data_IF_546912839563
#
_entry.id   IF_546912839563
#
_cell.length_a   1.000
_cell.length_b   1.000
_cell.length_c   1.000
_cell.angle_alpha   90.00
_cell.angle_beta   90.00
_cell.angle_gamma   90.00
#
_symmetry.space_group_name_H-M   'P 1'
#
loop_
_entity.id
_entity.type
_entity.pdbx_description
1 polymer ?
#
# COMPACT_ATOMS: atom_id res chain seq x y z
N UNK A 1 -19.75 -22.17 -10.37
CA UNK A 1 -19.04 -21.65 -11.50
C UNK A 1 -17.49 -22.30 -11.24
N UNK A 2 -17.18 -22.83 -12.63
CA UNK A 2 -15.81 -22.86 -12.45
C UNK A 2 -14.64 -22.27 -12.15
N UNK A 3 -13.34 -21.93 -12.22
CA UNK A 3 -13.22 -20.93 -12.48
C UNK A 3 -12.62 -20.42 -13.87
N UNK A 4 -12.40 -20.77 -15.17
CA UNK A 4 -12.52 -20.72 -16.42
C UNK A 4 -13.77 -19.99 -16.63
N UNK A 5 -14.65 -20.09 -15.84
CA UNK A 5 -16.39 -19.48 -16.18
C UNK A 5 -15.91 -17.66 -15.45
N UNK A 6 -15.10 -17.32 -14.33
CA UNK A 6 -14.57 -16.13 -13.96
C UNK A 6 -13.90 -15.90 -14.88
N UNK A 7 -13.35 -15.92 -15.83
CA UNK A 7 -12.54 -15.52 -16.99
C UNK A 7 -13.60 -14.42 -17.69
N UNK A 8 -14.35 -14.97 -18.04
CA UNK A 8 -15.86 -14.25 -18.44
C UNK A 8 -15.71 -13.10 -18.14
N UNK A 9 -16.22 -12.99 -17.00
CA UNK A 9 -16.43 -11.74 -16.57
C UNK A 9 -15.82 -10.59 -16.45
N UNK A 10 -14.54 -10.90 -17.04
CA UNK A 10 -13.25 -10.00 -17.76
C UNK A 10 -13.69 -9.70 -19.06
N UNK A 11 -13.89 -10.79 -19.79
CA UNK A 11 -14.34 -10.23 -20.88
C UNK A 11 -14.99 -8.79 -21.64
N UNK A 12 -14.17 -8.03 -22.28
CA UNK A 12 -14.91 -6.99 -23.02
C UNK A 12 -14.03 -5.36 -22.30
N UNK A 13 -14.91 -4.41 -22.50
CA UNK A 13 -14.24 -3.35 -22.35
C UNK A 13 -13.90 -3.22 -20.69
N UNK A 14 -13.18 -1.98 -20.10
CA UNK A 14 -13.00 -2.37 -18.49
C UNK A 14 -14.53 -1.49 -18.00
N UNK A 15 -15.28 -0.79 -17.90
CA UNK A 15 -16.66 -1.20 -17.63
C UNK A 15 -17.75 -2.09 -17.92
N UNK A 16 -17.47 -2.49 -18.85
CA UNK A 16 -18.24 -4.03 -18.88
C UNK A 16 -17.77 -5.13 -17.58
N UNK A 17 -16.67 -5.26 -18.09
CA UNK A 17 -16.14 -6.07 -16.99
C UNK A 17 -16.47 -5.54 -15.13
N UNK A 18 -16.34 -4.49 -14.92
CA UNK A 18 -16.39 -3.82 -13.66
C UNK A 18 -18.24 -4.14 -13.21
N UNK A 19 -19.16 -3.68 -14.39
CA UNK A 19 -20.19 -4.54 -14.44
C UNK A 19 -20.48 -5.78 -13.81
N UNK A 20 -20.02 -6.52 -14.61
CA UNK A 20 -20.41 -7.88 -14.40
C UNK A 20 -19.46 -8.55 -12.98
N UNK A 21 -18.43 -7.73 -12.89
CA UNK A 21 -17.79 -7.94 -11.24
C UNK A 21 -18.52 -7.42 -10.01
N UNK A 22 -19.16 -6.24 -10.26
CA UNK A 22 -20.26 -5.93 -9.58
C UNK A 22 -21.37 -6.85 -9.15
N UNK A 23 -21.85 -7.42 -10.24
CA UNK A 23 -22.84 -8.43 -10.11
C UNK A 23 -22.78 -9.79 -9.48
N UNK A 24 -21.25 -9.75 -9.80
CA UNK A 24 -21.07 -11.33 -9.10
C UNK A 24 -20.68 -11.17 -7.81
N UNK A 25 -20.16 -9.89 -7.22
CA UNK A 25 -19.89 -9.71 -6.19
C UNK A 25 -20.82 -9.58 -5.09
N UNK A 26 -21.94 -9.41 -6.10
CA UNK A 26 -23.66 -8.97 -4.99
C UNK A 26 -23.88 -10.68 -4.91
N UNK A 27 -23.89 -11.30 -5.43
CA UNK A 27 -24.37 -12.65 -5.66
C UNK A 27 -23.38 -14.07 -4.55
N UNK A 28 -22.10 -12.95 -4.47
CA UNK A 28 -21.47 -13.66 -3.30
C UNK A 28 -21.73 -13.30 -1.74
N UNK A 29 -22.25 -12.28 -1.46
CA UNK A 29 -22.75 -11.56 0.05
C UNK A 29 -23.47 -12.91 -0.05
N UNK A 30 -24.47 -13.32 -0.83
CA UNK A 30 -25.41 -14.07 -0.56
C UNK A 30 -25.26 -15.94 -0.45
N UNK A 31 -24.02 -15.82 -0.99
CA UNK A 31 -23.92 -17.69 -1.48
C UNK A 31 -22.33 -17.95 -1.00
N UNK A 32 -21.53 -18.85 0.00
CA UNK A 32 -20.58 -19.35 -0.06
C UNK A 32 -19.88 -19.98 -1.32
N UNK A 33 -20.49 -20.69 -2.13
CA UNK A 33 -20.20 -20.78 -3.47
C UNK A 33 -19.66 -19.81 -4.05
N UNK A 34 -20.18 -19.27 -4.19
CA UNK A 34 -19.75 -17.81 -4.94
C UNK A 34 -18.51 -17.14 -4.32
N UNK A 35 -18.69 -17.11 -3.33
CA UNK A 35 -17.77 -16.54 -2.56
C UNK A 35 -16.44 -17.12 -2.34
N UNK A 36 -16.51 -18.68 -2.37
CA UNK A 36 -15.53 -19.29 -2.75
C UNK A 36 -14.91 -19.58 -4.62
N UNK A 37 -16.18 -19.26 -5.11
CA UNK A 37 -14.89 -19.09 -6.74
C UNK A 37 -14.65 -17.57 -6.95
N UNK A 38 -15.06 -17.18 -6.14
CA UNK A 38 -14.50 -15.42 -6.46
C UNK A 38 -13.05 -15.49 -4.97
N UNK A 39 -12.71 -16.16 -4.25
CA UNK A 39 -11.70 -16.22 -4.02
C UNK A 39 -10.80 -17.15 -4.80
N UNK A 40 -10.84 -18.19 -5.39
CA UNK A 40 -10.14 -18.67 -6.25
C UNK A 40 -9.63 -17.52 -7.30
N UNK A 41 -10.49 -16.71 -8.00
CA UNK A 41 -10.46 -16.09 -8.72
C UNK A 41 -9.80 -14.46 -8.26
N UNK A 42 -9.64 -14.09 -6.86
CA UNK A 42 -9.07 -12.78 -7.03
C UNK A 42 -7.36 -12.58 -7.30
N UNK A 43 -6.62 -13.76 -6.87
CA UNK A 43 -5.26 -13.23 -7.45
C UNK A 43 -5.19 -12.67 -8.76
N UNK A 44 -5.80 -13.68 -9.84
CA UNK A 44 -5.97 -12.97 -10.97
C UNK A 44 -6.75 -11.93 -11.34
N UNK A 45 -7.87 -11.33 -10.74
CA UNK A 45 -8.27 -9.66 -9.94
C UNK A 45 -6.76 -9.03 -9.76
N UNK A 46 -6.28 -9.44 -8.49
CA UNK A 46 -4.89 -8.37 -8.34
C UNK A 46 -3.75 -8.15 -9.72
N UNK A 47 -3.87 -9.06 -10.54
CA UNK A 47 -2.76 -9.46 -11.79
C UNK A 47 -3.47 -8.29 -12.53
N UNK A 48 -4.74 -7.86 -12.72
CA UNK A 48 -5.19 -7.35 -13.96
C UNK A 48 -5.62 -5.83 -13.34
N UNK A 49 -5.85 -5.62 -12.27
CA UNK A 49 -5.86 -4.33 -11.41
C UNK A 49 -4.50 -3.39 -11.23
N UNK A 50 -3.93 -4.72 -11.34
CA UNK A 50 -2.23 -4.04 -10.21
C UNK A 50 -1.09 -4.60 -11.17
N UNK A 51 -1.42 -5.44 -11.66
CA UNK A 51 -0.04 -5.94 -13.28
C UNK A 51 0.53 -7.15 -12.16
N UNK A 52 1.54 -7.26 -12.95
CA UNK A 52 2.15 -8.41 -12.72
C UNK A 52 3.83 -8.18 -13.11
N UNK A 53 4.62 -8.83 -13.01
CA UNK A 53 6.20 -8.39 -13.39
C UNK A 53 6.28 -8.71 -14.64
N UNK A 54 5.40 -9.40 -15.09
CA UNK A 54 5.31 -9.88 -17.25
C UNK A 54 4.59 -8.82 -17.47
N UNK A 55 3.60 -7.81 -16.64
CA UNK A 55 2.15 -7.37 -17.30
C UNK A 55 1.83 -6.09 -16.68
N UNK A 56 1.52 -5.05 -17.09
CA UNK A 56 0.56 -4.20 -16.54
C UNK A 56 -0.58 -3.96 -16.65
N UNK A 57 -0.68 -3.75 -15.36
CA UNK A 57 -2.45 -3.89 -14.63
C UNK A 57 -3.18 -2.77 -15.32
N UNK A 58 -4.47 -2.16 -14.95
CA UNK A 58 -5.56 -1.40 -15.34
C UNK A 58 -5.30 -0.03 -14.94
N UNK A 59 -4.44 -0.41 -13.62
CA UNK A 59 -3.89 1.05 -13.08
C UNK A 59 -3.14 1.31 -13.18
N UNK A 60 -1.80 1.17 -14.47
CA UNK A 60 -0.73 1.39 -14.60
C UNK A 60 -1.19 2.02 -16.39
N UNK A 61 -2.14 2.00 -16.67
CA UNK A 61 -2.86 2.23 -18.10
C UNK A 61 -3.66 3.62 -18.45
N UNK A 62 -3.50 4.60 -18.95
CA UNK A 62 -4.09 6.02 -19.28
C UNK A 62 -5.31 5.21 -19.44
N UNK A 63 -5.93 5.54 -18.34
CA UNK A 63 -7.87 4.91 -18.78
C UNK A 63 -8.64 6.19 -19.17
N UNK A 64 -9.73 6.15 -20.29
CA UNK A 64 -10.51 7.42 -20.05
C UNK A 64 -11.21 7.16 -19.08
N UNK A 65 -12.15 8.40 -18.72
CA UNK A 65 -12.80 9.06 -17.88
C UNK A 65 -13.77 7.92 -17.80
N UNK A 66 -14.49 7.38 -18.79
CA UNK A 66 -15.42 6.43 -18.92
C UNK A 66 -14.85 5.19 -18.28
N UNK A 67 -13.71 4.47 -18.51
CA UNK A 67 -12.99 3.23 -17.95
C UNK A 67 -12.95 3.78 -16.78
N UNK A 68 -12.28 4.76 -16.19
CA UNK A 68 -12.05 4.92 -14.45
C UNK A 68 -12.96 5.15 -13.77
N UNK A 69 -14.16 5.37 -14.31
CA UNK A 69 -15.61 5.76 -13.17
C UNK A 69 -15.55 4.37 -12.88
N UNK A 70 -16.06 3.60 -13.74
CA UNK A 70 -16.74 2.34 -13.07
C UNK A 70 -15.73 1.36 -12.35
N UNK A 71 -14.21 1.60 -13.15
CA UNK A 71 -13.50 0.91 -11.96
C UNK A 71 -12.90 1.53 -10.67
N UNK A 72 -12.94 3.13 -10.32
CA UNK A 72 -13.34 3.61 -9.71
C UNK A 72 -13.90 3.02 -8.48
N UNK A 73 -15.31 3.16 -8.27
CA UNK A 73 -16.56 2.72 -8.18
C UNK A 73 -16.33 1.25 -7.69
N UNK A 74 -15.79 0.55 -8.23
CA UNK A 74 -16.11 -1.21 -7.73
C UNK A 74 -14.77 -1.26 -6.72
N UNK A 75 -13.59 -0.48 -7.38
CA UNK A 75 -12.35 -0.47 -5.98
C UNK A 75 -11.99 0.03 -4.99
N UNK A 76 -12.52 1.29 -4.82
CA UNK A 76 -12.71 2.28 -3.52
C UNK A 76 -13.24 1.54 -2.52
N UNK A 77 -12.93 2.62 -1.23
CA UNK A 77 -12.96 2.10 -0.17
C UNK A 77 -15.12 1.33 0.47
N UNK A 78 -14.92 2.85 -0.39
CA UNK A 78 -17.09 2.52 -0.45
C UNK A 78 -17.67 1.26 -1.67
N UNK A 79 -16.65 1.09 -2.17
CA UNK A 79 -17.11 0.00 -3.35
C UNK A 79 -17.19 -1.41 -2.92
N UNK A 80 -17.89 -2.23 -3.98
CA UNK A 80 -18.28 -3.52 -3.87
C UNK A 80 -17.46 -4.51 -3.32
N UNK A 81 -16.49 -4.51 -4.20
CA UNK A 81 -15.29 -5.09 -3.66
C UNK A 81 -15.02 -4.57 -2.38
N UNK A 82 -14.32 -3.34 -1.81
CA UNK A 82 -14.29 -3.51 -0.64
C UNK A 82 -14.83 -4.23 0.08
N UNK A 83 -16.69 -3.68 0.16
CA UNK A 83 -17.39 -4.08 1.16
C UNK A 83 -17.71 -5.61 1.45
N UNK A 84 -16.99 -6.17 0.28
CA UNK A 84 -17.29 -7.74 0.11
C UNK A 84 -15.75 -8.63 0.85
N UNK A 85 -14.67 -7.67 0.88
CA UNK A 85 -13.24 -8.62 1.11
C UNK A 85 -13.34 -7.95 2.51
N UNK A 86 -14.02 -7.06 3.03
CA UNK A 86 -14.26 -6.31 4.53
C UNK A 86 -15.69 -7.53 5.26
N UNK A 87 -16.61 -8.01 4.49
CA UNK A 87 -17.65 -8.47 5.12
C UNK A 87 -17.12 -10.36 5.91
N UNK A 88 -15.81 -10.57 4.94
CA UNK A 88 -14.99 -12.02 4.71
C UNK A 88 -14.08 -11.90 5.53
N UNK A 89 -13.39 -10.79 6.40
CA UNK A 89 -12.07 -10.58 7.18
C UNK A 89 -11.69 -11.62 7.97
N UNK A 90 -12.60 -11.97 8.89
CA UNK A 90 -12.58 -12.89 9.68
C UNK A 90 -13.08 -14.53 9.39
N UNK A 91 -12.60 -14.96 7.93
CA UNK A 91 -13.45 -15.79 7.40
C UNK A 91 -12.02 -16.58 7.56
N UNK A 92 -12.11 -17.74 8.32
CA UNK A 92 -10.34 -18.86 8.03
C UNK A 92 -9.95 -19.48 7.07
N UNK A 93 -11.47 -19.56 6.11
CA UNK A 93 -11.90 -20.45 4.90
C UNK A 93 -10.66 -19.64 3.77
N UNK A 94 -10.62 -18.14 4.22
CA UNK A 94 -9.86 -17.76 2.78
C UNK A 94 -8.48 -16.79 2.76
N UNK A 95 -8.00 -17.67 3.30
CA UNK A 95 -6.63 -17.46 3.27
C UNK A 95 -5.68 -17.49 2.18
N UNK A 96 -4.99 -16.99 1.55
CA UNK A 96 -3.71 -17.14 0.14
C UNK A 96 -2.26 -17.23 1.49
N UNK A 97 -1.55 -18.32 0.78
CA UNK A 97 -0.42 -18.45 0.67
C UNK A 97 0.64 -17.47 0.43
N UNK A 98 1.72 -16.65 0.70
CA UNK A 98 2.20 -15.86 0.31
C UNK A 98 3.16 -16.11 -0.66
N UNK A 99 3.48 -15.55 -1.88
CA UNK A 99 4.74 -16.35 -2.69
C UNK A 99 6.17 -15.51 -2.21
N UNK A 100 7.16 -16.09 -1.63
CA UNK A 100 8.24 -15.68 -1.27
C UNK A 100 8.83 -14.24 -2.17
N UNK A 101 8.78 -14.73 -3.31
CA UNK A 101 9.06 -13.86 -4.29
C UNK A 101 8.56 -12.30 -4.34
N UNK A 102 7.21 -12.20 -4.08
CA UNK A 102 6.35 -11.14 -4.29
C UNK A 102 6.92 -10.20 -3.08
N UNK A 103 7.55 -10.77 -1.67
CA UNK A 103 7.81 -9.77 -0.67
C UNK A 103 9.21 -9.26 -1.07
N UNK A 104 9.59 -8.22 -0.01
CA UNK A 104 10.86 -7.55 0.23
C UNK A 104 12.23 -8.44 0.62
N UNK A 105 13.30 -8.20 -0.14
CA UNK A 105 14.29 -9.27 0.27
C UNK A 105 14.43 -9.48 2.07
N UNK A 106 14.40 -8.65 2.60
CA UNK A 106 14.60 -8.55 3.68
C UNK A 106 13.63 -9.52 4.23
N UNK A 107 12.58 -9.08 3.76
CA UNK A 107 11.49 -10.20 4.77
C UNK A 107 11.89 -11.44 3.98
N UNK A 108 12.13 -11.80 2.84
CA UNK A 108 12.58 -13.31 2.14
C UNK A 108 13.59 -14.15 3.21
N UNK A 109 14.50 -13.37 3.25
CA UNK A 109 15.57 -13.74 4.23
C UNK A 109 15.02 -14.43 5.38
N UNK A 110 14.33 -13.83 6.32
CA UNK A 110 13.62 -14.09 7.47
C UNK A 110 12.69 -15.04 7.32
N UNK A 111 12.08 -15.66 6.12
CA UNK A 111 11.50 -16.88 6.56
C UNK A 111 11.88 -18.20 6.14
N UNK A 112 12.73 -18.16 7.42
CA UNK A 112 13.80 -19.52 7.72
C UNK A 112 12.92 -19.88 9.42
N UNK A 113 12.83 -20.69 9.57
CA UNK A 113 12.68 -21.81 10.97
C UNK A 113 13.38 -21.00 12.00
N UNK A 114 14.53 -19.97 11.90
CA UNK A 114 15.48 -19.58 12.89
C UNK A 114 15.07 -18.24 12.89
N UNK A 115 14.37 -17.23 12.07
CA UNK A 115 15.24 -15.77 11.74
C UNK A 115 13.06 -15.75 11.89
N UNK A 116 12.38 -16.42 12.06
CA UNK A 116 11.15 -15.69 11.59
C UNK A 116 10.52 -14.66 12.57
N UNK A 117 11.34 -15.18 13.81
CA UNK A 117 10.42 -14.16 15.18
C UNK A 117 11.21 -12.65 14.72
N UNK A 118 11.88 -12.40 13.94
CA UNK A 118 12.80 -11.40 13.70
C UNK A 118 11.92 -10.54 12.22
N UNK A 119 10.83 -10.73 11.87
CA UNK A 119 9.78 -10.31 11.07
C UNK A 119 9.28 -9.16 11.82
N UNK A 120 9.26 -8.30 10.52
CA UNK A 120 8.27 -7.10 10.57
C UNK A 120 6.72 -7.74 11.49
N UNK A 121 6.70 -6.35 12.67
CA UNK A 121 5.14 -7.16 13.10
C UNK A 121 3.79 -7.06 12.60
N UNK A 122 3.58 -6.75 11.23
CA UNK A 122 2.63 -6.65 9.76
C UNK A 122 3.12 -8.37 9.79
N UNK A 123 3.75 -8.91 9.54
CA UNK A 123 3.87 -10.35 9.34
C UNK A 123 4.10 -11.21 10.70
N UNK A 124 4.50 -10.98 12.02
CA UNK A 124 4.60 -12.22 12.77
C UNK A 124 3.11 -12.44 12.84
N UNK A 125 1.70 -11.59 13.11
CA UNK A 125 0.31 -12.59 13.25
C UNK A 125 -0.07 -13.28 12.13
N UNK A 126 0.68 -13.27 11.14
CA UNK A 126 0.09 -14.14 9.82
C UNK A 126 1.32 -15.22 9.41
N UNK A 127 2.42 -15.28 10.36
CA UNK A 127 2.83 -16.58 10.23
C UNK A 127 2.39 -17.95 10.46
N UNK A 128 2.47 -19.21 9.32
CA UNK A 128 1.46 -19.95 9.74
C UNK A 128 3.39 -20.98 9.08
N UNK A 129 3.45 -21.92 10.80
CA UNK A 129 4.47 -22.72 10.81
C UNK A 129 4.01 -24.45 10.21
N UNK A 130 4.60 -24.94 9.29
CA UNK A 130 4.59 -26.29 8.71
C UNK A 130 5.50 -27.05 9.22
N UNK A 131 4.82 -28.05 10.48
CA UNK A 131 5.82 -28.94 11.13
C UNK A 131 5.60 -30.17 10.30
N UNK A 132 6.69 -31.12 10.16
CA UNK A 132 6.98 -32.11 9.74
C UNK A 132 7.21 -32.82 10.72
N UNK A 133 6.64 -34.13 10.77
CA UNK A 133 7.08 -35.16 12.15
C UNK A 133 7.43 -36.25 11.72
N UNK A 134 9.03 -36.05 11.81
CA UNK A 134 9.93 -36.63 11.66
C UNK A 134 9.94 -38.42 12.66
N UNK A 135 10.15 -39.05 12.24
CA UNK A 135 9.66 -40.37 12.84
C UNK A 135 10.85 -41.26 13.11
N UNK A 136 11.77 -41.11 14.00
CA UNK A 136 13.26 -41.05 14.44
C UNK A 136 13.14 -42.38 15.59
N UNK A 137 13.54 -43.48 14.81
CA UNK A 137 13.39 -44.71 15.60
C UNK A 137 12.37 -45.53 16.61
N UNK A 138 13.01 -46.58 16.81
CA UNK A 138 11.99 -47.55 16.95
C UNK A 138 11.19 -47.03 18.56
N UNK A 139 11.97 -45.90 19.26
CA UNK A 139 12.08 -45.73 20.77
C UNK A 139 11.48 -44.49 20.96
N UNK A 140 10.23 -44.54 20.32
CA UNK A 140 9.47 -42.82 21.20
C UNK A 140 10.31 -41.72 21.80
N UNK A 141 10.51 -40.67 20.98
CA UNK A 141 9.74 -39.24 21.48
C UNK A 141 10.22 -38.47 20.12
N UNK A 142 8.86 -38.49 19.41
CA UNK A 142 8.27 -37.49 18.50
C UNK A 142 8.68 -35.99 18.93
N UNK A 143 9.70 -35.72 17.79
CA UNK A 143 10.10 -34.22 18.15
C UNK A 143 9.09 -33.92 16.56
N UNK A 144 8.18 -32.81 16.80
CA UNK A 144 7.95 -31.98 15.46
C UNK A 144 8.83 -31.02 15.40
N UNK A 145 9.45 -31.00 14.16
CA UNK A 145 10.17 -29.77 13.85
C UNK A 145 9.50 -28.94 12.81
N UNK A 146 9.70 -27.83 13.08
CA UNK A 146 9.67 -26.26 12.21
C UNK A 146 10.22 -27.01 11.01
N UNK A 147 9.39 -27.03 9.79
CA UNK A 147 10.39 -27.12 8.12
C UNK A 147 10.52 -26.30 7.43
N UNK A 148 9.63 -25.32 7.01
CA UNK A 148 8.71 -24.24 6.58
C UNK A 148 8.06 -23.20 7.43
N UNK A 149 8.19 -21.68 7.27
CA UNK A 149 7.85 -20.62 7.51
C UNK A 149 6.96 -19.86 6.44
N UNK A 150 6.02 -19.86 6.38
CA UNK A 150 4.61 -19.34 5.38
C UNK A 150 4.33 -18.07 5.81
N UNK A 151 3.84 -17.25 5.09
CA UNK A 151 2.65 -16.08 5.18
C UNK A 151 1.76 -16.32 4.84
N UNK A 152 0.71 -15.95 5.18
CA UNK A 152 -0.79 -16.33 5.16
C UNK A 152 -1.81 -15.32 5.43
N UNK A 153 -2.08 -14.18 4.32
CA UNK A 153 -2.83 -13.30 4.01
C UNK A 153 -4.43 -13.91 3.61
N UNK A 154 -5.20 -13.18 4.60
CA UNK A 154 -6.68 -13.18 4.18
C UNK A 154 -7.03 -12.58 2.79
N UNK A 155 -8.47 -12.38 2.58
CA UNK A 155 -8.66 -11.65 1.19
C UNK A 155 -8.46 -10.19 0.97
N UNK A 156 -8.59 -8.99 2.04
CA UNK A 156 -8.75 -8.16 1.99
C UNK A 156 -7.14 -7.74 2.36
N UNK A 157 -6.39 -8.80 2.85
CA UNK A 157 -5.22 -8.44 3.36
C UNK A 157 -3.85 -8.91 1.92
N UNK A 158 -4.45 -9.57 1.42
CA UNK A 158 -4.14 -10.19 -0.16
C UNK A 158 -4.15 -8.88 -1.35
N UNK A 159 -5.35 -8.44 -0.78
CA UNK A 159 -6.14 -6.95 -1.89
C UNK A 159 -5.04 -5.66 -1.53
N UNK A 160 -5.35 -5.41 -0.73
CA UNK A 160 -3.86 -4.42 0.15
C UNK A 160 -2.66 -4.42 -0.43
N UNK A 161 -2.12 -5.51 0.02
CA UNK A 161 -0.81 -5.78 -0.17
C UNK A 161 -0.54 -5.46 -1.79
N UNK A 162 -1.45 -6.05 -2.30
CA UNK A 162 -0.90 -6.06 -4.54
C UNK A 162 -1.26 -4.43 -4.60
N UNK A 163 -2.45 -3.57 -4.27
CA UNK A 163 -2.19 -2.70 -4.02
C UNK A 163 -1.26 -1.69 -3.60
N UNK A 164 -0.47 -2.32 -3.16
CA UNK A 164 0.98 -1.25 -2.41
C UNK A 164 2.04 -1.51 -3.52
N UNK A 165 1.75 -3.25 -3.87
CA UNK A 165 2.95 -3.90 -4.48
C UNK A 165 2.96 -3.17 -6.16
N UNK A 166 1.86 -2.92 -6.34
CA UNK A 166 1.37 -2.18 -8.04
C UNK A 166 3.04 -1.31 -7.99
N UNK A 167 3.42 -0.18 -7.33
CA UNK A 167 4.35 0.82 -7.90
C UNK A 167 5.91 -0.14 -7.42
N UNK A 168 5.87 -0.73 -7.00
CA UNK A 168 7.52 -2.08 -6.65
C UNK A 168 7.24 -2.57 -8.10
N UNK A 169 6.66 -2.73 -8.86
CA UNK A 169 6.81 -3.79 -10.57
C UNK A 169 8.14 -2.49 -11.02
N UNK A 170 9.02 -3.44 -11.36
CA UNK A 170 10.20 -2.75 -12.01
C UNK A 170 9.76 -2.30 -13.69
N UNK A 171 9.70 -1.43 -13.96
CA UNK A 171 9.49 -1.26 -15.76
C UNK A 171 11.08 -1.59 -16.51
N UNK A 172 10.81 -3.06 -16.37
CA UNK A 172 12.23 -3.55 -17.08
C UNK A 172 12.83 -3.51 -18.59
N UNK A 173 11.13 -3.03 -18.92
CA UNK A 173 11.88 -1.96 -20.95
C UNK A 173 12.81 -1.36 -21.07
N UNK A 174 13.71 -0.90 -19.81
CA UNK A 174 14.91 -0.16 -19.91
C UNK A 174 15.73 -0.90 -20.80
N UNK A 175 15.92 -2.39 -20.62
CA UNK A 175 16.61 -3.23 -21.74
C UNK A 175 16.84 -3.36 -23.24
N UNK A 176 15.64 -2.49 -23.70
CA UNK A 176 15.54 -2.69 -25.06
C UNK A 176 15.18 -3.74 -25.66
N UNK A 177 14.24 -4.57 -25.59
CA UNK A 177 13.98 -5.97 -25.53
C UNK A 177 12.24 -5.13 -25.50
N UNK A 178 12.08 -4.66 -26.64
CA UNK A 178 10.71 -4.17 -27.04
C UNK A 178 9.71 -4.82 -26.94
N UNK A 179 9.42 -5.23 -25.25
CA UNK A 179 7.80 -6.43 -25.14
C UNK A 179 6.99 -5.11 -25.91
N UNK A 180 6.53 -5.64 -27.25
CA UNK A 180 5.48 -4.59 -27.82
C UNK A 180 4.22 -5.01 -26.88
N UNK A 181 3.86 -3.37 -26.69
CA UNK A 181 2.77 -2.89 -26.06
C UNK A 181 1.76 -4.12 -26.80
N UNK A 182 1.34 -5.40 -26.11
CA UNK A 182 0.38 -6.11 -26.28
C UNK A 182 -0.84 -5.38 -25.38
N UNK A 183 -1.55 -4.70 -26.54
CA UNK A 183 -2.73 -3.66 -26.00
C UNK A 183 -3.56 -5.08 -25.00
N UNK A 184 -3.60 -4.72 -23.70
CA UNK A 184 -3.94 -5.30 -23.01
C UNK A 184 -5.58 -5.63 -23.88
N UNK A 185 -5.95 -5.39 -24.58
CA UNK A 185 -7.49 -5.54 -25.95
C UNK A 185 -7.02 -6.62 -26.70
N UNK A 186 -5.40 -7.01 -26.96
CA UNK A 186 -4.99 -8.06 -27.46
C UNK A 186 -4.22 -9.06 -26.41
N UNK A 187 -4.51 -9.17 -25.62
CA UNK A 187 -3.68 -10.03 -24.85
C UNK A 187 -4.54 -11.64 -24.39
N UNK A 188 -5.61 -11.62 -25.10
CA UNK A 188 -6.49 -12.40 -25.31
C UNK A 188 -6.93 -13.11 -26.37
N UNK A 189 -5.99 -13.37 -27.13
CA UNK A 189 -5.74 -14.43 -28.44
C UNK A 189 -5.55 -15.78 -27.74
N UNK A 190 -6.13 -16.48 -27.62
CA UNK A 190 -5.66 -17.96 -27.24
C UNK A 190 -4.97 -18.64 -28.74
N UNK A 191 -3.83 -19.36 -28.60
CA UNK A 191 -2.72 -20.14 -29.79
C UNK A 191 -3.73 -20.40 -30.70
N UNK A 192 -3.16 -19.83 -32.12
CA UNK A 192 -3.13 -20.76 -32.81
C UNK A 192 -1.55 -21.12 -33.71
N UNK A 193 -1.40 -22.85 -34.20
CA UNK A 193 0.32 -23.24 -33.96
C UNK A 193 0.91 -22.23 -35.00
N UNK A 194 2.14 -22.23 -34.91
CA UNK A 194 3.70 -21.87 -35.39
C UNK A 194 3.78 -22.71 -36.63
N UNK A 195 3.85 -21.20 -37.60
CA UNK A 195 4.53 -21.45 -38.79
C UNK A 195 5.74 -20.63 -39.15
N UNK A 196 6.86 -21.83 -39.40
CA UNK A 196 7.79 -20.94 -40.12
C UNK A 196 8.99 -20.52 -39.88
N UNK A 197 10.44 -21.11 -39.25
CA UNK A 197 11.51 -20.70 -38.75
C UNK A 197 12.14 -20.40 -40.91
N UNK A 198 12.81 -19.16 -40.05
CA UNK A 198 14.35 -19.28 -41.76
C UNK A 198 15.19 -18.29 -40.26
N UNK A 199 16.43 -18.42 -41.03
CA UNK A 199 17.67 -18.32 -40.05
C UNK A 199 18.72 -16.84 -40.49
N UNK A 200 19.10 -16.86 -39.22
CA UNK A 200 20.77 -15.88 -39.19
C UNK A 200 21.35 -15.30 -40.01
N UNK A 201 22.07 -14.12 -39.50
CA UNK A 201 22.84 -13.33 -40.02
C UNK A 201 24.09 -12.70 -38.17
N UNK A 202 24.91 -13.07 -37.87
CA UNK A 202 25.99 -13.02 -37.04
C UNK A 202 26.87 -11.49 -36.90
N UNK A 203 26.62 -10.95 -35.58
CA UNK A 203 27.93 -10.10 -35.56
C UNK A 203 28.93 -10.23 -34.01
N UNK A 204 29.99 -10.11 -34.01
CA UNK A 204 31.10 -9.97 -33.25
C UNK A 204 30.64 -9.31 -31.93
N UNK A 205 31.95 -9.69 -31.45
CA UNK A 205 31.88 -9.22 -29.37
C UNK A 205 32.84 -7.89 -29.70
N UNK A 206 32.08 -6.95 -29.03
CA UNK A 206 33.46 -6.40 -28.89
C UNK A 206 33.63 -5.26 -27.62
N UNK A 207 34.92 -5.14 -27.51
CA UNK A 207 35.43 -4.66 -26.12
C UNK A 207 34.89 -3.82 -25.60
N UNK A 208 35.42 -3.72 -24.19
CA UNK A 208 35.12 -3.14 -23.11
C UNK A 208 36.17 -1.45 -23.41
N UNK A 209 35.51 -0.56 -23.88
CA UNK A 209 36.74 0.81 -23.69
C UNK A 209 35.54 2.28 -24.10
N UNK A 210 34.66 2.84 -23.22
CA UNK A 210 34.93 4.09 -23.77
C UNK A 210 33.80 4.14 -22.54
N UNK A 211 33.95 5.38 -21.78
CA UNK A 211 32.83 5.98 -20.76
C UNK A 211 31.71 6.31 -21.66
N UNK A 212 30.57 6.00 -21.25
CA UNK A 212 29.69 6.18 -21.27
C UNK A 212 28.83 7.30 -20.12
N UNK A 213 28.50 8.33 -19.83
CA UNK A 213 28.06 8.79 -18.56
C UNK A 213 26.93 7.74 -18.62
N UNK A 214 26.10 7.28 -16.81
CA UNK A 214 25.83 7.19 -16.36
C UNK A 214 24.43 7.52 -17.10
N UNK A 215 23.72 6.29 -18.08
CA UNK A 215 22.29 7.11 -19.09
C UNK A 215 22.20 7.74 -17.28
N UNK A 216 21.46 8.62 -17.10
CA UNK A 216 20.09 9.18 -16.35
C UNK A 216 19.16 8.22 -16.26
N UNK A 217 19.14 7.76 -15.22
CA UNK A 217 17.37 7.24 -14.75
C UNK A 217 16.03 8.10 -15.42
N UNK A 218 15.65 7.68 -16.37
CA UNK A 218 14.64 8.59 -16.37
C UNK A 218 13.20 7.97 -15.79
N UNK A 219 13.35 8.77 -14.58
CA UNK A 219 12.10 8.17 -13.86
C UNK A 219 10.75 8.38 -14.23
N UNK A 220 10.03 7.94 -14.78
CA UNK A 220 8.66 7.29 -15.85
C UNK A 220 7.84 6.94 -14.48
N UNK A 221 6.73 7.88 -14.50
CA UNK A 221 5.33 7.86 -13.71
C UNK A 221 4.84 6.34 -14.58
N UNK A 222 5.03 5.35 -13.47
CA UNK A 222 4.04 3.83 -13.70
C UNK A 222 2.70 4.00 -13.42
N UNK A 223 1.94 4.87 -12.79
CA UNK A 223 0.13 5.10 -12.64
C UNK A 223 -0.42 6.30 -12.72
N UNK A 224 -0.83 6.13 -13.36
CA UNK A 224 -1.88 7.35 -13.37
C UNK A 224 -2.60 8.14 -12.11
N UNK A 225 -2.95 9.05 -12.31
CA UNK A 225 -3.27 10.18 -11.35
C UNK A 225 -4.71 9.46 -10.20
N UNK A 226 -5.01 8.68 -11.46
CA UNK A 226 -6.60 7.70 -10.55
C UNK A 226 -5.95 7.16 -9.42
N UNK A 227 -4.70 6.22 -9.85
CA UNK A 227 -4.12 5.33 -8.39
C UNK A 227 -3.81 6.38 -7.24
N UNK A 228 -3.61 7.89 -7.37
CA UNK A 228 -3.08 8.50 -6.35
C UNK A 228 -4.74 8.75 -5.50
N UNK A 229 -5.47 9.29 -6.32
CA UNK A 229 -6.98 9.48 -5.93
C UNK A 229 -7.56 8.34 -5.37
N UNK A 230 -7.19 6.64 -5.46
CA UNK A 230 -7.62 6.07 -4.42
C UNK A 230 -6.67 5.76 -3.35
N UNK A 231 -5.40 5.95 -3.25
CA UNK A 231 -4.67 6.06 -2.22
C UNK A 231 -4.65 7.39 -1.40
N UNK A 232 -5.20 8.39 -1.96
CA UNK A 232 -6.07 9.32 -0.91
C UNK A 232 -6.92 8.49 -0.12
N UNK A 233 -8.19 8.31 -1.09
CA UNK A 233 -9.29 7.65 -0.52
C UNK A 233 -8.79 6.94 0.74
N UNK A 234 -7.97 5.47 0.31
CA UNK A 234 -7.40 4.54 1.20
C UNK A 234 -7.11 5.29 2.54
N UNK A 235 -6.30 6.40 2.73
CA UNK A 235 -5.61 6.94 3.69
C UNK A 235 -6.38 7.70 4.62
N UNK A 236 -7.51 8.16 3.81
CA UNK A 236 -9.15 8.82 4.24
C UNK A 236 -9.57 7.60 5.10
N UNK A 237 -9.87 6.62 4.58
CA UNK A 237 -10.52 5.56 5.08
C UNK A 237 -10.24 4.94 6.08
N UNK A 238 -8.71 3.79 6.04
CA UNK A 238 -7.83 3.33 7.02
C UNK A 238 -7.12 4.29 8.11
N UNK A 239 -7.18 5.40 7.98
CA UNK A 239 -6.13 6.42 8.29
C UNK A 239 -7.21 7.89 8.98
N UNK A 240 -8.09 7.49 9.26
CA UNK A 240 -9.12 8.93 9.70
C UNK A 240 -8.72 10.03 9.93
N UNK A 241 -9.18 11.32 10.33
CA UNK A 241 -8.97 12.27 10.98
C UNK A 241 -9.52 12.14 12.43
N UNK A 242 -8.48 11.83 13.56
CA UNK A 242 -9.36 11.81 15.18
C UNK A 242 -10.43 12.84 14.94
N UNK A 243 -11.46 12.13 16.01
CA UNK A 243 -12.93 12.65 15.68
C UNK A 243 -12.10 13.92 17.27
N UNK A 244 -12.51 15.44 17.04
CA UNK A 244 -12.46 16.05 17.82
C UNK A 244 -13.24 15.74 19.56
N UNK A 245 -12.82 15.52 20.42
CA UNK A 245 -13.44 15.31 21.62
C UNK A 245 -14.97 16.59 21.60
N UNK A 246 -16.05 16.10 22.00
CA UNK A 246 -17.12 17.02 21.76
C UNK A 246 -17.06 18.23 23.13
N UNK A 247 -16.11 19.58 23.15
CA UNK A 247 -16.35 20.37 24.20
C UNK A 247 -17.15 21.69 24.14
N UNK A 248 -18.42 21.36 23.33
CA UNK A 248 -19.62 22.68 23.42
C UNK A 248 -20.86 22.00 23.49
N UNK A 249 -21.23 22.02 24.77
CA UNK A 249 -22.54 21.90 24.79
C UNK A 249 -23.53 22.91 24.02
N UNK A 250 -24.33 22.46 23.72
CA UNK A 250 -25.77 23.16 22.95
C UNK A 250 -24.98 23.45 21.16
N UNK A 251 -26.12 22.08 20.31
CA UNK A 251 -26.73 22.67 19.47
C UNK A 251 -27.25 21.36 18.60
N UNK A 252 -28.82 21.61 18.30
CA UNK A 252 -29.26 20.08 17.56
C UNK A 252 -29.09 18.35 17.43
N UNK A 253 -29.33 17.69 18.20
CA UNK A 253 -29.11 16.57 17.92
C UNK A 253 -29.17 15.99 16.33
N UNK A 254 -30.45 16.42 15.83
CA UNK A 254 -30.88 16.26 13.77
C UNK A 254 -29.84 16.79 13.70
N UNK A 255 -29.21 17.78 13.49
CA UNK A 255 -28.06 18.60 12.35
C UNK A 255 -27.22 17.84 12.61
N UNK A 256 -26.21 17.14 13.00
CA UNK A 256 -25.60 16.77 12.80
C UNK A 256 -24.90 15.22 12.91
N UNK A 257 -26.34 14.75 12.03
CA UNK A 257 -26.40 13.44 11.28
C UNK A 257 -25.91 14.03 9.87
N UNK A 258 -25.28 14.58 9.42
CA UNK A 258 -24.81 15.19 7.98
C UNK A 258 -23.34 14.78 7.62
N UNK A 259 -23.34 13.38 7.45
CA UNK A 259 -22.22 12.63 6.79
C UNK A 259 -21.19 12.75 7.70
N UNK A 260 -21.15 12.07 8.59
CA UNK A 260 -19.47 11.28 9.25
C UNK A 260 -18.87 10.68 7.83
N UNK A 261 -18.01 10.95 7.50
CA UNK A 261 -16.85 10.72 6.19
C UNK A 261 -16.84 8.68 6.95
N UNK A 262 -16.73 7.91 5.61
CA UNK A 262 -16.97 6.68 6.14
C UNK A 262 -15.37 7.01 6.36
N UNK A 263 -15.05 5.06 7.11
CA UNK A 263 -13.62 4.86 7.48
C UNK A 263 -13.71 3.83 7.91
N UNK A 264 -12.58 2.49 7.89
CA UNK A 264 -12.98 1.53 8.67
C UNK A 264 -13.52 1.43 9.86
N UNK A 265 -13.49 2.06 10.81
CA UNK A 265 -13.96 2.49 12.03
C UNK A 265 -15.70 2.47 12.37
N UNK A 266 -16.12 2.93 11.16
CA UNK A 266 -17.97 3.08 10.91
C UNK A 266 -18.19 2.48 9.82
N UNK A 267 -17.77 1.35 9.22
CA UNK A 267 -17.96 0.40 8.31
C UNK A 267 -18.68 -0.52 8.84
N UNK A 268 -19.64 -1.00 8.54
CA UNK A 268 -21.46 -1.69 9.15
C UNK A 268 -20.62 -3.56 8.35
N UNK A 269 -19.98 -3.49 7.24
CA UNK A 269 -19.13 -4.87 6.89
C UNK A 269 -18.22 -5.29 7.72
N UNK A 270 -18.26 -4.87 9.12
CA UNK A 270 -17.09 -5.53 9.85
C UNK A 270 -18.21 -6.19 10.86
N UNK A 271 -19.48 -6.28 10.95
CA UNK A 271 -20.36 -6.14 12.07
C UNK A 271 -20.48 -7.73 13.10
N UNK A 272 -19.04 -9.08 12.27
CA UNK A 272 -19.41 -10.26 12.76
C UNK A 272 -18.04 -10.84 13.56
N UNK A 273 -17.33 -9.70 13.81
CA UNK A 273 -16.29 -9.85 14.78
C UNK A 273 -16.30 -9.45 16.46
N UNK A 274 -16.59 -10.56 17.28
CA UNK A 274 -16.25 -10.42 18.53
C UNK A 274 -15.71 -9.57 19.17
N UNK A 275 -14.73 -9.00 18.79
CA UNK A 275 -13.74 -8.24 18.70
C UNK A 275 -13.39 -6.85 17.70
N UNK A 276 -14.58 -6.30 17.23
CA UNK A 276 -14.56 -5.60 15.81
C UNK A 276 -13.68 -3.94 16.17
N UNK A 277 -13.33 -3.90 17.23
CA UNK A 277 -12.60 -3.00 17.45
C UNK A 277 -10.85 -3.04 17.19
N UNK A 278 -10.44 -3.93 17.72
CA UNK A 278 -9.67 -4.90 17.07
C UNK A 278 -9.67 -5.07 16.12
N UNK A 279 -10.40 -5.80 15.47
CA UNK A 279 -10.25 -5.95 13.72
C UNK A 279 -10.20 -4.79 13.13
N UNK A 280 -10.59 -3.75 13.43
CA UNK A 280 -10.37 -2.40 12.66
C UNK A 280 -8.85 -1.71 12.67
N UNK A 281 -8.46 -1.74 13.71
CA UNK A 281 -7.11 -1.31 14.19
C UNK A 281 -6.46 -1.98 13.74
N UNK A 282 -6.40 -3.51 13.40
CA UNK A 282 -5.72 -4.63 13.06
C UNK A 282 -5.28 -4.03 11.10
N UNK A 283 -7.07 -3.91 10.49
CA UNK A 283 -6.43 -3.81 9.32
C UNK A 283 -6.67 -2.43 8.88
N UNK A 284 -6.28 -1.47 9.62
CA UNK A 284 -5.56 0.42 9.69
C UNK A 284 -4.04 -0.25 9.69
N UNK A 285 -3.43 -1.03 10.64
CA UNK A 285 -1.91 -1.16 11.22
C UNK A 285 -1.59 -2.06 9.80
N UNK A 286 -2.51 -3.11 9.22
CA UNK A 286 -1.73 -3.45 8.11
C UNK A 286 -1.70 -2.89 6.44
N UNK A 287 -2.50 -2.14 6.63
CA UNK A 287 -2.03 -1.36 5.35
C UNK A 287 -1.66 -0.26 5.55
N UNK A 288 -1.09 0.46 6.79
CA UNK A 288 -0.05 1.04 6.97
C UNK A 288 1.69 0.75 6.92
N UNK A 289 1.66 -0.47 7.49
CA UNK A 289 2.81 -1.41 7.45
C UNK A 289 3.29 -2.19 6.39
N UNK A 290 2.14 -1.77 5.36
CA UNK A 290 2.23 -3.07 3.96
C UNK A 290 2.99 -1.47 3.38
N UNK A 291 2.79 -0.38 3.17
CA UNK A 291 3.13 0.51 2.32
C UNK A 291 4.61 0.59 3.39
N UNK A 292 4.83 0.84 4.45
CA UNK A 292 6.11 1.35 4.78
C UNK A 292 7.27 0.31 4.97
N UNK A 293 6.54 -1.03 4.89
CA UNK A 293 7.75 -2.20 4.41
C UNK A 293 8.01 -2.45 2.58
N UNK A 294 6.78 -2.28 1.73
CA UNK A 294 7.07 -2.16 0.50
C UNK A 294 7.80 -1.06 -0.18
N UNK A 295 7.75 0.34 0.20
CA UNK A 295 7.86 1.67 0.07
C UNK A 295 9.22 2.30 0.56
N UNK A 296 9.14 2.22 1.91
CA UNK A 296 10.35 2.24 2.62
C UNK A 296 11.24 1.38 3.28
N UNK A 297 11.02 0.37 3.57
CA UNK A 297 11.54 -0.95 3.85
C UNK A 297 12.61 -1.32 2.97
N UNK A 298 12.67 -0.75 1.94
CA UNK A 298 13.67 -1.69 0.68
C UNK A 298 14.92 -1.72 1.13
N UNK A 299 15.59 -0.34 2.01
CA UNK A 299 16.81 0.29 2.17
C UNK A 299 17.14 0.00 3.02
N UNK A 300 18.58 -0.64 3.69
CA UNK A 300 18.90 -1.38 4.96
C UNK A 300 20.16 -0.22 5.37
N UNK A 301 20.59 -0.10 6.75
CA UNK A 301 21.71 0.53 6.55
C UNK A 301 22.62 -0.22 7.43
N UNK A 302 23.04 -1.19 6.78
CA UNK A 302 23.63 -2.47 8.16
C UNK A 302 24.83 -1.57 8.66
N UNK A 303 24.73 -2.05 9.75
CA UNK A 303 26.19 -1.14 10.96
C UNK A 303 27.04 -1.57 10.53
N UNK A 304 27.43 -2.53 10.06
CA UNK A 304 28.91 -2.88 9.35
C UNK A 304 29.22 -2.18 8.55
N UNK A 305 28.90 -0.87 8.48
CA UNK A 305 30.31 0.53 7.69
C UNK A 305 31.11 0.09 6.58
N UNK A 306 30.69 -0.45 5.43
CA UNK A 306 31.00 -0.61 4.11
C UNK A 306 30.19 -0.76 2.57
N UNK A 307 28.74 -1.43 3.10
CA UNK A 307 28.17 -1.14 2.24
C UNK A 307 26.90 -0.81 2.44
N UNK A 308 26.42 -0.03 1.82
CA UNK A 308 24.96 0.82 1.70
C UNK A 308 24.26 -0.01 0.42
N UNK A 309 23.05 -0.27 1.04
CA UNK A 309 22.38 -1.04 0.17
C UNK A 309 21.23 -0.12 0.00
N UNK A 310 21.78 0.71 -1.52
CA UNK A 310 20.60 2.20 -1.49
C UNK A 310 19.81 1.41 -2.66
N UNK A 311 18.45 0.73 -3.21
CA UNK A 311 17.64 0.90 -3.68
C UNK A 311 16.64 2.43 -3.81
N UNK A 312 17.08 3.02 -5.28
CA UNK A 312 16.02 4.15 -5.79
C UNK A 312 14.84 4.05 -5.94
N UNK A 313 13.95 4.31 -5.13
CA UNK A 313 11.93 4.57 -5.70
C UNK A 313 11.54 5.02 -6.45
N UNK A 314 11.32 4.49 -7.17
CA UNK A 314 10.58 5.64 -8.35
C UNK A 314 10.04 6.66 -7.72
N UNK A 315 9.63 7.60 -8.69
CA UNK A 315 8.59 9.02 -8.40
C UNK A 315 7.45 8.73 -7.94
N UNK A 316 6.93 7.88 -8.46
CA UNK A 316 5.32 7.53 -7.93
C UNK A 316 5.45 7.39 -6.54
N UNK A 317 6.41 6.35 -6.15
CA UNK A 317 6.57 6.07 -4.92
C UNK A 317 7.35 7.43 -3.41
N UNK A 318 7.78 8.20 -4.10
CA UNK A 318 8.35 9.05 -3.40
C UNK A 318 6.72 9.99 -3.75
N UNK A 319 6.33 10.55 -4.58
CA UNK A 319 4.83 11.34 -4.42
C UNK A 319 3.87 10.49 -2.92
N UNK A 320 3.30 9.24 -3.25
CA UNK A 320 2.58 8.44 -2.68
C UNK A 320 3.17 8.87 -1.07
N UNK A 321 4.56 8.79 -1.05
CA UNK A 321 4.96 9.27 0.90
C UNK A 321 5.03 10.21 0.85
N UNK A 322 5.14 11.20 0.02
CA UNK A 322 5.07 12.91 0.43
C UNK A 322 3.43 12.57 0.78
N UNK A 323 2.68 12.20 0.10
CA UNK A 323 0.90 11.95 -0.16
C UNK A 323 0.47 11.47 1.56
N UNK A 324 1.37 10.77 1.70
CA UNK A 324 1.30 10.03 3.16
C UNK A 324 1.88 10.85 4.34
N UNK A 325 2.27 11.44 4.52
CA UNK A 325 3.15 11.84 5.60
C UNK A 325 2.32 13.57 5.60
N UNK A 326 2.11 13.85 4.55
CA UNK A 326 1.37 14.88 4.77
C UNK A 326 -0.35 14.63 5.14
N UNK A 327 -0.91 13.33 4.91
CA UNK A 327 -2.17 13.16 5.65
C UNK A 327 -2.25 13.09 7.30
N UNK A 328 -0.88 12.44 7.47
CA UNK A 328 -0.36 12.38 9.12
C UNK A 328 -0.57 13.58 9.44
N UNK A 329 -0.13 14.45 8.80
CA UNK A 329 0.00 15.82 9.83
C UNK A 329 -0.92 16.97 9.34
N UNK A 330 -1.53 16.57 8.67
CA UNK A 330 -2.83 17.35 8.35
C UNK A 330 -4.34 17.49 9.37
N UNK A 331 -4.31 16.29 10.02
CA UNK A 331 -5.24 16.42 11.06
C UNK A 331 -4.99 16.32 12.49
N UNK A 332 -4.36 17.51 12.94
CA UNK A 332 -3.72 17.90 13.83
C UNK A 332 -2.64 16.81 14.35
N UNK A 333 -1.20 17.13 14.99
CA UNK A 333 -0.24 16.90 15.61
C UNK A 333 -0.53 16.75 17.09
N UNK A 334 -2.07 16.49 17.62
CA UNK A 334 -1.86 16.80 19.04
C UNK A 334 -1.08 16.22 19.68
N UNK A 335 -0.50 17.33 20.94
CA UNK A 335 0.21 16.93 21.86
C UNK A 335 0.49 15.53 22.05
N UNK A 336 -0.42 14.29 21.95
CA UNK A 336 -1.06 12.84 22.00
C UNK A 336 0.34 11.80 20.45
N UNK A 337 0.68 12.53 19.50
CA UNK A 337 1.57 11.97 18.65
C UNK A 337 2.94 12.24 18.78
N UNK A 338 3.30 13.51 19.02
CA UNK A 338 4.68 14.14 19.39
C UNK A 338 5.46 14.06 20.50
N UNK A 339 4.56 13.47 21.37
CA UNK A 339 4.91 13.52 22.96
C UNK A 339 5.97 12.22 22.89
N UNK A 340 7.10 12.26 22.74
CA UNK A 340 7.85 11.98 22.64
C UNK A 340 7.99 11.56 24.30
N UNK A 341 8.17 10.20 24.85
CA UNK A 341 8.97 9.41 26.35
C UNK A 341 8.19 9.81 27.77
N UNK A 342 7.30 11.25 28.01
CA UNK A 342 6.67 11.27 28.63
C UNK A 342 5.39 11.54 28.78
N UNK A 343 4.30 11.09 27.60
CA UNK A 343 3.07 10.39 28.41
C UNK A 343 2.92 8.52 27.92
N UNK A 344 2.49 8.11 29.24
CA UNK A 344 2.73 6.91 29.23
C UNK A 344 1.70 6.56 28.19
N UNK A 345 1.81 4.90 27.64
CA UNK A 345 1.14 4.17 26.65
C UNK A 345 -0.17 4.02 26.55
N UNK A 346 -0.71 4.95 27.89
CA UNK A 346 -1.86 4.53 28.07
C UNK A 346 -2.54 5.96 28.70
N UNK A 347 -2.86 7.18 28.22
CA UNK A 347 -3.75 8.09 28.94
C UNK A 347 -5.51 6.93 29.12
N UNK A 348 -4.75 6.52 30.33
CA UNK A 348 -6.38 6.16 31.10
C UNK A 348 -6.81 7.09 31.45
N UNK A 349 -8.69 7.55 31.49
CA UNK A 349 -9.59 7.89 32.24
C UNK A 349 -8.98 7.78 33.97
N UNK A 350 -9.71 8.60 34.57
CA UNK A 350 -9.79 8.43 36.08
C UNK A 350 -10.19 6.67 36.39
N UNK A 351 -11.06 5.77 34.89
CA UNK A 351 -11.52 4.64 35.22
C UNK A 351 -10.60 3.54 34.55
N UNK A 352 -9.60 3.45 33.94
CA UNK A 352 -8.82 2.82 33.55
C UNK A 352 -8.59 2.59 31.62
N UNK A 353 -9.55 3.57 31.04
CA UNK A 353 -9.61 3.32 29.72
C UNK A 353 -8.65 4.62 28.83
N UNK A 354 -8.95 4.05 27.62
CA UNK A 354 -7.82 4.88 26.70
C UNK A 354 -8.29 6.18 26.41
N UNK A 355 -8.16 7.01 26.68
CA UNK A 355 -8.44 8.31 25.87
C UNK A 355 -8.64 9.14 24.24
N UNK A 356 -7.91 8.14 23.63
CA UNK A 356 -7.37 8.00 22.18
C UNK A 356 -8.84 6.80 21.60
N UNK A 357 -9.69 7.84 20.56
CA UNK A 357 -10.63 6.86 19.73
C UNK A 357 -9.65 5.95 19.09
N UNK A 358 -10.35 5.15 18.32
CA UNK A 358 -9.69 4.29 17.56
C UNK A 358 -8.82 4.70 16.49
N UNK A 359 -9.56 5.88 15.76
CA UNK A 359 -9.15 6.58 14.42
C UNK A 359 -7.30 7.25 15.12
N UNK A 360 -7.63 7.96 16.73
CA UNK A 360 -6.12 8.29 17.00
C UNK A 360 -5.33 6.74 17.39
N UNK A 361 -5.44 6.03 17.80
CA UNK A 361 -4.57 4.95 17.63
C UNK A 361 -4.28 4.50 16.91
N UNK A 362 -5.42 4.31 15.71
CA UNK A 362 -4.70 3.84 14.07
C UNK A 362 -3.38 4.94 14.05
N UNK A 363 -3.37 6.31 14.08
CA UNK A 363 -2.60 6.85 13.29
C UNK A 363 -1.52 7.20 14.98
N UNK A 364 -1.46 6.47 15.61
CA UNK A 364 -0.50 6.64 16.50
C UNK A 364 0.58 5.72 16.44
N UNK A 365 -0.37 4.53 15.50
CA UNK A 365 0.50 3.08 15.21
C UNK A 365 1.62 3.72 13.93
N UNK A 366 0.83 4.25 12.86
CA UNK A 366 0.73 4.72 11.52
C UNK A 366 2.18 5.28 11.43
N UNK A 367 2.35 6.35 12.35
CA UNK A 367 3.39 7.42 12.75
C UNK A 367 4.74 6.40 13.66
N UNK A 368 4.19 5.54 14.72
CA UNK A 368 5.38 4.56 14.72
C UNK A 368 6.20 3.70 13.80
N UNK A 369 4.78 3.15 12.76
CA UNK A 369 5.56 2.42 11.50
C UNK A 369 6.53 3.18 10.76
N UNK A 370 6.51 4.28 9.94
CA UNK A 370 6.70 5.88 9.21
C UNK A 370 8.08 5.97 10.09
N UNK A 371 7.93 6.55 11.67
CA UNK A 371 9.06 7.33 12.07
C UNK A 371 10.08 6.55 11.74
N UNK A 372 10.74 5.40 11.88
CA UNK A 372 12.40 4.66 11.97
C UNK A 372 12.65 4.90 10.00
N UNK A 373 11.77 4.19 9.37
CA UNK A 373 11.91 3.69 8.03
C UNK A 373 11.99 5.31 7.16
N UNK A 374 11.12 6.00 7.49
CA UNK A 374 11.23 7.41 6.90
C UNK A 374 12.45 7.90 6.87
N UNK A 375 13.33 8.08 8.11
CA UNK A 375 14.72 8.90 8.73
C UNK A 375 15.65 8.10 7.44
N UNK A 376 15.30 6.51 7.34
CA UNK A 376 16.14 6.30 6.63
C UNK A 376 16.32 6.13 5.29
N UNK A 377 14.93 6.38 4.69
CA UNK A 377 15.03 6.51 3.28
C UNK A 377 15.19 7.99 3.28
N UNK A 378 14.61 9.08 3.49
CA UNK A 378 15.14 10.18 3.75
C UNK A 378 16.49 10.85 3.86
N UNK A 379 17.38 9.63 4.55
CA UNK A 379 18.06 10.45 4.69
C UNK A 379 19.41 9.88 3.33
N UNK A 380 19.07 8.61 2.92
CA UNK A 380 20.14 7.52 1.81
C UNK A 380 19.35 8.88 0.62
N UNK A 381 17.97 9.35 0.33
CA UNK A 381 17.57 9.76 -0.65
C UNK A 381 18.44 10.92 -0.85
N UNK A 382 18.90 12.26 0.76
CA UNK A 382 19.68 13.10 0.04
C UNK A 382 21.40 12.71 -0.23
N UNK A 383 21.77 12.01 0.24
CA UNK A 383 22.90 10.86 -0.06
C UNK A 383 23.38 10.84 -2.16
N UNK A 384 21.81 10.25 -2.47
CA UNK A 384 22.20 9.16 -3.28
C UNK A 384 21.15 9.50 -4.43
N UNK A 385 20.13 10.36 -4.04
CA UNK A 385 18.74 10.65 -5.18
C UNK A 385 19.52 11.82 -6.35
N UNK A 386 19.37 11.36 -7.72
CA UNK A 386 19.70 12.38 -8.43
C UNK A 386 19.23 13.66 -8.50
N UNK A 387 19.53 14.42 -8.80
CA UNK A 387 19.46 15.74 -8.69
C UNK A 387 18.86 16.33 -9.32
N UNK A 388 17.47 15.78 -10.27
CA UNK A 388 16.62 15.82 -11.47
C UNK A 388 15.47 16.45 -11.05
N UNK A 389 14.08 16.17 -11.48
CA UNK A 389 12.92 17.40 -10.99
C UNK A 389 12.26 16.48 -9.77
N UNK A 390 12.80 15.14 -9.68
CA UNK A 390 11.98 14.63 -8.66
C UNK A 390 12.55 14.41 -7.03
N UNK A 391 13.77 15.13 -7.30
CA UNK A 391 14.86 15.68 -6.04
C UNK A 391 13.67 17.03 -5.20
N UNK A 392 12.98 17.91 -5.77
CA UNK A 392 12.39 18.83 -4.53
C UNK A 392 11.16 18.11 -3.97
N UNK A 393 10.70 16.38 -4.77
CA UNK A 393 9.78 16.19 -4.12
C UNK A 393 9.69 15.52 -2.37
N UNK A 394 11.27 14.80 -3.12
CA UNK A 394 12.15 14.16 -1.21
C UNK A 394 12.44 15.21 -0.10
N UNK A 395 13.09 16.75 -0.48
CA UNK A 395 13.12 17.65 0.30
C UNK A 395 11.79 18.37 1.14
N UNK A 396 10.60 18.42 -0.06
CA UNK A 396 9.05 18.74 0.71
C UNK A 396 8.86 17.77 1.23
N UNK A 397 8.93 16.55 1.13
CA UNK A 397 8.09 15.46 2.43
C UNK A 397 9.27 15.38 3.02
N UNK A 398 10.62 15.77 3.44
CA UNK A 398 12.00 16.27 4.18
C UNK A 398 11.05 17.39 4.88
N UNK A 399 10.41 18.43 4.31
CA UNK A 399 9.93 19.38 5.37
C UNK A 399 9.15 19.39 5.74
N UNK A 400 7.90 18.43 5.87
CA UNK A 400 6.86 18.57 5.84
C UNK A 400 7.12 17.56 7.27
N UNK A 401 8.01 16.43 7.19
CA UNK A 401 7.92 16.03 8.43
C UNK A 401 8.57 16.11 9.41
N UNK A 402 9.76 17.00 9.24
CA UNK A 402 10.32 17.91 10.26
C UNK A 402 9.62 19.30 11.18
N UNK A 403 8.55 19.69 9.83
CA UNK A 403 7.94 21.25 10.44
C UNK A 403 6.28 20.80 10.39
N UNK A 404 5.86 19.73 11.06
CA UNK A 404 4.60 19.33 10.81
C UNK A 404 3.16 20.72 11.51
N UNK A 405 3.76 21.34 12.11
CA UNK A 405 3.12 22.69 13.04
C UNK A 405 3.03 23.58 11.95
N UNK A 406 3.73 23.53 10.99
CA UNK A 406 3.83 24.48 9.30
C UNK A 406 2.29 23.82 8.62
N UNK A 407 1.93 22.77 8.97
CA UNK A 407 0.94 22.43 8.09
C UNK A 407 0.11 21.50 8.74
N UNK A 408 0.09 21.45 10.31
CA UNK A 408 -1.08 20.93 11.03
C UNK A 408 -2.03 21.95 11.21
N UNK A 409 -1.92 23.54 10.68
CA UNK A 409 -2.83 24.35 11.71
C UNK A 409 -3.21 25.39 10.15
N UNK A 410 -4.08 24.77 9.52
CA UNK A 410 -5.00 25.44 8.64
C UNK A 410 -6.48 25.00 9.05
N UNK A 411 -6.69 25.89 10.27
CA UNK A 411 -8.17 26.29 10.65
C UNK A 411 -8.57 27.20 10.33
N UNK A 412 -9.27 27.81 9.12
CA UNK A 412 -10.11 28.76 8.68
C UNK A 412 -10.48 29.81 9.92
N UNK A 413 -11.04 29.35 11.02
CA UNK A 413 -11.18 30.14 11.98
C UNK A 413 -10.61 30.77 12.76
N UNK A 414 -8.83 29.98 12.69
CA UNK A 414 -8.05 30.74 13.56
C UNK A 414 -7.47 31.87 12.54
N UNK A 415 -7.84 32.81 11.67
CA UNK A 415 -7.01 33.82 10.98
C UNK A 415 -6.33 34.94 11.85
N UNK A 416 -5.83 34.16 12.73
CA UNK A 416 -5.26 34.98 13.82
C UNK A 416 -3.60 34.24 14.27
N UNK A 417 -3.48 33.29 13.60
CA UNK A 417 -1.70 32.88 14.19
C UNK A 417 -1.09 32.61 12.53
N UNK A 418 -0.72 34.21 12.52
CA UNK A 418 0.34 34.31 11.61
C UNK A 418 2.28 34.22 12.58
N UNK A 419 2.40 32.98 11.23
CA UNK A 419 3.69 32.92 11.80
C UNK A 419 4.61 34.08 11.70
N UNK A 420 4.74 33.88 13.26
CA UNK A 420 6.43 34.98 13.39
C UNK A 420 6.99 36.10 12.11
N UNK A 421 6.96 36.91 12.13
CA UNK A 421 7.16 38.08 10.45
C UNK A 421 8.71 37.43 10.50
N UNK A 422 9.33 36.62 11.39
CA UNK A 422 10.67 36.47 11.17
C UNK A 422 11.04 35.40 10.26
N UNK A 423 10.38 34.43 9.59
CA UNK A 423 10.32 33.45 8.36
C UNK A 423 10.02 33.79 7.50
N UNK A 424 9.01 35.19 6.81
CA UNK A 424 8.43 35.35 5.56
C UNK A 424 9.23 35.47 4.57
N UNK A 425 10.50 36.05 5.11
CA UNK A 425 11.51 36.41 4.15
C UNK A 425 11.91 35.51 2.96
N UNK A 426 11.66 34.25 3.64
CA UNK A 426 12.50 32.78 2.25
C UNK A 426 11.48 32.47 1.30
N UNK A 427 9.94 32.69 1.60
CA UNK A 427 9.17 31.47 0.47
C UNK A 427 9.16 33.03 -1.00
N UNK A 428 10.30 32.90 -1.32
CA UNK A 428 10.35 33.68 -2.92
C UNK A 428 9.29 33.18 -3.76
N UNK A 429 8.31 34.60 -3.39
CA UNK A 429 7.53 34.70 -5.31
C UNK A 429 8.32 35.35 -5.97
N UNK A 430 8.81 34.40 -6.81
CA UNK A 430 9.12 35.21 -8.73
C UNK A 430 7.93 35.56 -8.99
N UNK A 431 7.58 36.98 -8.57
CA UNK A 431 6.77 38.33 -9.90
C UNK A 431 7.88 38.46 -10.97
N UNK A 432 7.70 38.31 -12.19
CA UNK A 432 8.39 38.58 -13.93
C UNK A 432 8.05 40.11 -13.25
N UNK A 433 8.66 41.22 -13.31
CA UNK A 433 9.00 42.45 -13.97
C UNK A 433 9.24 42.35 -15.13
N UNK A 434 7.59 42.94 -15.64
CA UNK A 434 7.49 43.78 -16.97
C UNK A 434 8.37 44.92 -17.19
N UNK A 435 9.24 45.07 -17.93
CA UNK A 435 9.60 46.47 -19.26
C UNK A 435 9.39 46.42 -19.84
#
# INVERSE_FOLDING_TARGET
MSFEGLDRLLVGSVPTACANLTNHLNQCFDSDVHAKSFFEFLPRLCQILYGSKESRGWLHLPLSKAEEDPLYELIRPKGVLMRFLLSRYTDSGFIYEMVPDSLPKRTQSKLDPTQYLTLPPIYLSRVNLVKTIATVGTTQKTMAQVTKVNLNFNMLEYFLFYFAYALTLDDDDAQGRGMRRSDPKMAFKINGPPVGTAPSGGARPSDWTSGNPPKAPTSRVLVDGSFFNLFHQYLHYFIPAPERPKDAPNTNPDANSLQRPLSVFNDQAIENSADRQQTQLSISEFFIGTLVELWLGQNDKVVDNRTIRYVQPGADIAECISVLVSHLHAHDASAYVLGGDLVPSHIIDSTGKSVLNLAGMARRSAYQYIRPQLYTFLQLGLQFWPLDNTFPSLVNTWMIWITPWRYGRRDPSVAGDVVSEKWQVYGGSIVPNEE
#
